data_IF_785253282104
#
_entry.id   IF_785253282104
#
_cell.length_a   1.000
_cell.length_b   1.000
_cell.length_c   1.000
_cell.angle_alpha   90.00
_cell.angle_beta   90.00
_cell.angle_gamma   90.00
#
_symmetry.space_group_name_H-M   'P 1'
#
loop_
_entity.id
_entity.type
_entity.pdbx_description
1 polymer ?
#
# COMPACT_ATOMS: atom_id res chain seq x y z
N UNK A 1 -13.55 11.06 -10.89
CA UNK A 1 -12.36 12.49 -10.40
C UNK A 1 -11.51 11.69 -9.97
N UNK A 2 -9.79 11.52 -10.62
CA UNK A 2 -8.31 10.28 -10.69
C UNK A 2 -8.31 11.71 -9.94
N UNK A 3 -7.75 11.29 -8.62
CA UNK A 3 -6.61 11.76 -7.75
C UNK A 3 -5.43 11.23 -8.43
N UNK A 4 -4.83 12.01 -8.92
CA UNK A 4 -3.43 11.76 -9.53
C UNK A 4 -2.55 11.85 -7.86
N UNK A 5 -1.80 11.33 -7.48
CA UNK A 5 -0.94 11.46 -6.07
C UNK A 5 0.89 12.04 -7.07
N UNK A 6 0.45 13.12 -6.92
CA UNK A 6 1.50 14.14 -6.77
C UNK A 6 3.03 13.03 -6.85
N UNK A 7 4.07 12.92 -7.76
CA UNK A 7 5.44 12.53 -8.08
C UNK A 7 6.37 13.14 -6.36
N UNK A 8 5.48 13.11 -5.88
CA UNK A 8 6.06 13.67 -4.03
C UNK A 8 6.03 12.64 -3.27
N UNK A 9 4.85 11.66 -3.15
CA UNK A 9 5.40 10.40 -2.06
C UNK A 9 5.47 8.97 -2.94
N UNK A 10 6.42 8.68 -2.41
CA UNK A 10 7.42 7.44 -3.21
C UNK A 10 6.81 6.38 -1.86
N UNK A 11 6.63 5.31 -2.27
CA UNK A 11 6.38 4.12 -1.53
C UNK A 11 7.70 3.88 -0.98
N UNK A 12 7.73 3.38 0.70
CA UNK A 12 8.55 3.51 1.16
C UNK A 12 8.72 4.70 2.19
N UNK A 13 8.94 5.53 1.75
CA UNK A 13 9.03 6.72 2.40
C UNK A 13 8.32 7.48 3.62
N UNK A 14 8.69 7.62 4.55
CA UNK A 14 8.24 8.23 6.00
C UNK A 14 7.83 9.54 5.87
N UNK A 15 6.43 9.84 5.95
CA UNK A 15 6.00 11.62 6.35
C UNK A 15 5.30 11.78 6.98
N UNK A 16 5.24 13.20 7.30
CA UNK A 16 4.40 13.96 8.40
C UNK A 16 3.63 14.77 7.28
N UNK A 17 1.88 14.41 7.82
CA UNK A 17 0.88 14.80 6.85
C UNK A 17 0.07 16.05 7.91
N UNK A 18 0.11 16.98 7.15
CA UNK A 18 -1.07 17.65 7.89
C UNK A 18 -1.86 18.11 6.84
N UNK A 19 -2.92 18.70 7.41
CA UNK A 19 -4.39 19.28 6.81
C UNK A 19 -5.12 18.30 6.05
N UNK A 20 -5.50 16.90 6.56
CA UNK A 20 -6.50 16.12 5.35
C UNK A 20 -7.70 15.86 6.48
N UNK A 21 -8.58 15.07 5.58
CA UNK A 21 -9.84 14.84 6.14
C UNK A 21 -9.95 13.23 6.65
N UNK A 22 -10.15 13.05 7.76
CA UNK A 22 -10.68 11.54 8.16
C UNK A 22 -12.43 11.31 7.90
N UNK A 23 -12.23 10.59 7.04
CA UNK A 23 -13.38 10.02 6.39
C UNK A 23 -13.79 8.60 6.91
N UNK A 24 -14.99 7.57 7.06
CA UNK A 24 -15.23 6.53 7.04
C UNK A 24 -14.82 5.54 5.59
N UNK A 25 -14.19 4.53 6.75
CA UNK A 25 -14.12 3.45 5.42
C UNK A 25 -14.93 2.25 4.81
N UNK A 26 -15.95 2.84 4.63
CA UNK A 26 -16.95 1.83 3.89
C UNK A 26 -17.04 1.28 2.55
N UNK A 27 -15.72 1.53 2.06
CA UNK A 27 -15.66 0.78 -0.04
C UNK A 27 -15.36 -0.43 0.16
N UNK A 28 -15.39 -0.90 -0.57
CA UNK A 28 -16.02 -3.00 -1.36
C UNK A 28 -14.67 -2.87 -0.80
N UNK A 29 -13.49 -2.44 -1.66
CA UNK A 29 -12.23 -3.06 -1.86
C UNK A 29 -11.20 -2.39 -0.68
N UNK A 30 -11.30 -2.15 0.37
CA UNK A 30 -10.40 -1.70 1.73
C UNK A 30 -8.85 -2.11 1.13
N UNK A 31 -7.90 -1.54 1.49
CA UNK A 31 -7.10 -2.31 1.94
C UNK A 31 -6.26 -2.08 3.10
N UNK A 32 -7.12 -1.61 3.99
CA UNK A 32 -6.96 -1.45 5.10
C UNK A 32 -8.42 -1.95 6.17
N UNK A 33 -7.97 -2.81 7.20
CA UNK A 33 -9.09 -2.86 7.95
C UNK A 33 -9.82 -1.74 8.66
N UNK A 34 -8.88 -0.23 8.71
CA UNK A 34 -9.33 -0.02 10.07
C UNK A 34 -10.52 1.51 9.16
N UNK A 35 -11.82 1.43 10.50
CA UNK A 35 -12.76 2.08 10.09
C UNK A 35 -12.45 3.45 9.57
N UNK A 36 -11.27 3.99 9.24
CA UNK A 36 -11.40 5.44 8.83
C UNK A 36 -10.15 5.56 7.65
N UNK A 37 -10.36 6.31 6.76
CA UNK A 37 -9.76 6.66 5.58
C UNK A 37 -9.10 8.06 6.18
N UNK A 38 -7.78 8.45 5.27
CA UNK A 38 -7.48 9.71 4.86
C UNK A 38 -7.71 10.29 3.75
N UNK A 39 -8.42 11.31 3.56
CA UNK A 39 -8.67 12.50 2.36
C UNK A 39 -7.74 13.35 2.14
N UNK A 40 -6.91 13.45 1.01
CA UNK A 40 -5.78 14.56 0.63
C UNK A 40 -6.36 15.52 -0.16
N UNK A 41 -6.84 17.19 -0.11
CA UNK A 41 -7.28 18.22 -0.53
C UNK A 41 -5.84 18.80 -0.87
N UNK A 42 -6.63 20.26 -1.59
CA UNK A 42 -5.45 20.98 -2.51
C UNK A 42 -4.44 21.68 -0.62
N UNK A 43 -5.17 21.58 0.20
CA UNK A 43 -4.57 22.06 1.08
C UNK A 43 -3.78 21.16 2.03
N UNK A 44 -3.68 20.01 1.99
CA UNK A 44 -2.86 18.83 2.45
C UNK A 44 -1.11 18.69 2.45
N UNK A 45 -0.51 18.97 3.26
CA UNK A 45 0.79 19.01 3.54
C UNK A 45 1.63 18.22 3.62
N UNK A 46 2.68 17.79 3.06
CA UNK A 46 3.32 17.02 3.11
C UNK A 46 4.60 17.21 3.40
N UNK A 47 5.54 16.57 4.66
CA UNK A 47 7.43 17.06 4.44
C UNK A 47 8.12 15.77 4.80
N UNK A 48 9.04 15.45 4.29
CA UNK A 48 9.46 13.86 4.78
C UNK A 48 9.98 14.65 6.00
N UNK A 49 10.18 13.18 6.79
CA UNK A 49 10.56 12.54 8.29
C UNK A 49 11.60 11.46 8.14
N UNK A 50 12.64 11.75 9.21
CA UNK A 50 13.44 10.31 8.92
C UNK A 50 12.85 10.00 11.00
N UNK A 51 12.85 8.83 10.94
CA UNK A 51 12.82 8.01 11.90
C UNK A 51 13.26 6.34 11.64
N UNK A 52 14.24 5.95 12.44
CA UNK A 52 14.88 4.87 12.57
C UNK A 52 13.99 4.05 13.29
N UNK A 53 12.78 4.09 14.51
CA UNK A 53 12.51 3.28 15.30
C UNK A 53 10.99 3.18 14.45
N UNK A 54 10.87 3.92 13.38
CA UNK A 54 9.49 3.81 12.47
C UNK A 54 8.91 2.64 12.26
N UNK A 55 8.30 1.48 12.08
CA UNK A 55 8.20 0.33 11.43
C UNK A 55 8.11 0.24 10.27
N UNK A 56 8.85 -0.18 9.48
CA UNK A 56 9.32 0.04 7.98
C UNK A 56 8.40 -1.35 7.57
N UNK A 57 7.92 -2.30 8.23
CA UNK A 57 7.21 -3.25 7.90
C UNK A 57 5.78 -3.91 8.80
N UNK A 58 4.87 -3.48 8.18
CA UNK A 58 3.02 -3.66 8.90
C UNK A 58 2.93 -5.06 8.26
N UNK A 59 3.66 -5.71 7.82
CA UNK A 59 3.44 -7.02 6.81
C UNK A 59 3.15 -8.06 7.32
N UNK A 60 2.21 -8.92 7.67
CA UNK A 60 2.73 -10.73 8.19
C UNK A 60 2.63 -11.30 6.71
N UNK A 61 3.93 -11.83 6.10
CA UNK A 61 4.30 -12.11 5.03
C UNK A 61 4.35 -13.97 5.59
N UNK A 62 3.60 -14.35 4.58
CA UNK A 62 3.34 -16.14 4.17
C UNK A 62 4.67 -16.19 3.30
N UNK A 63 5.68 -17.33 3.62
CA UNK A 63 6.15 -18.01 2.88
C UNK A 63 5.31 -18.54 1.99
N UNK A 64 5.60 -18.72 0.50
CA UNK A 64 4.93 -19.30 -0.66
C UNK A 64 4.66 -20.50 0.32
N UNK A 65 5.63 -21.62 0.21
CA UNK A 65 5.56 -23.14 0.42
C UNK A 65 4.34 -23.40 1.41
N UNK A 66 3.92 -22.69 2.40
CA UNK A 66 2.77 -22.69 3.51
C UNK A 66 1.52 -22.38 2.25
N UNK A 67 1.22 -21.98 1.19
CA UNK A 67 0.32 -22.21 0.79
C UNK A 67 -0.40 -22.88 -0.01
N UNK A 68 -1.31 -23.93 0.52
CA UNK A 68 -1.74 -25.18 0.57
C UNK A 68 -3.52 -24.85 -0.73
N UNK A 69 -3.96 -23.58 -0.44
CA UNK A 69 -5.11 -22.98 -0.65
C UNK A 69 -5.23 -21.71 -1.10
N UNK A 70 -4.84 -21.26 -2.13
CA UNK A 70 -5.27 -20.00 -2.66
C UNK A 70 -6.67 -19.29 -2.90
N UNK A 71 -7.34 -18.86 -2.02
CA UNK A 71 -8.55 -18.01 -2.31
C UNK A 71 -8.07 -17.00 -2.97
N UNK A 72 -8.72 -16.69 -3.93
CA UNK A 72 -8.54 -15.41 -5.01
C UNK A 72 -9.60 -14.21 -4.64
N UNK A 73 -9.95 -14.10 -3.65
CA UNK A 73 -11.01 -12.95 -3.09
C UNK A 73 -10.36 -12.33 -1.39
N UNK A 74 -9.14 -13.04 -1.23
CA UNK A 74 -8.14 -12.38 -0.27
C UNK A 74 -7.21 -12.01 -0.55
N UNK A 75 -6.30 -10.50 0.13
CA UNK A 75 -4.73 -10.24 0.06
C UNK A 75 -4.56 -11.15 0.61
N UNK A 76 -2.81 -11.26 0.07
CA UNK A 76 -2.10 -12.08 0.62
C UNK A 76 -0.71 -11.42 0.61
N UNK A 77 0.37 -11.05 1.44
CA UNK A 77 1.57 -10.68 1.43
C UNK A 77 3.09 -11.83 1.57
N UNK A 78 3.12 -12.19 0.49
CA UNK A 78 4.42 -13.16 -0.10
C UNK A 78 6.06 -12.34 0.12
N UNK A 79 6.54 -13.32 0.52
CA UNK A 79 7.75 -12.78 0.17
C UNK A 79 8.84 -14.38 -0.34
N UNK A 80 9.73 -13.62 -1.31
CA UNK A 80 10.58 -15.18 -1.79
C UNK A 80 11.73 -14.25 -3.18
N UNK A 81 12.37 -15.25 -2.98
CA UNK A 81 13.36 -15.69 -3.88
C UNK A 81 12.78 -15.19 -5.49
N UNK A 82 13.03 -14.24 -6.46
CA UNK A 82 12.70 -14.52 -8.01
C UNK A 82 13.75 -15.51 -8.56
N UNK A 83 13.56 -16.74 -9.25
CA UNK A 83 14.21 -17.21 -9.83
C UNK A 83 14.17 -17.52 -11.19
N UNK A 84 13.31 -16.55 -11.56
CA UNK A 84 13.39 -16.44 -13.14
C UNK A 84 12.31 -15.88 -14.03
N UNK A 85 12.42 -14.76 -14.56
CA UNK A 85 11.27 -13.70 -15.05
C UNK A 85 10.85 -14.03 -16.51
N UNK A 86 9.53 -14.01 -16.53
CA UNK A 86 9.63 -13.88 -17.94
C UNK A 86 9.40 -12.58 -18.81
N UNK A 87 9.52 -12.70 -19.83
CA UNK A 87 8.72 -11.21 -20.24
C UNK A 87 7.47 -11.38 -20.41
N UNK A 88 6.59 -9.62 -20.64
CA UNK A 88 5.31 -9.66 -20.79
C UNK A 88 4.76 -10.10 -22.36
N UNK A 89 4.22 -11.19 -22.47
CA UNK A 89 3.94 -11.56 -24.04
C UNK A 89 2.37 -10.04 -24.41
N UNK A 90 2.95 -9.36 -25.09
CA UNK A 90 2.26 -8.21 -25.49
C UNK A 90 1.32 -8.94 -26.66
N UNK A 91 -0.31 -9.36 -26.60
CA UNK A 91 -1.30 -10.00 -27.21
C UNK A 91 -1.49 -9.08 -27.85
N UNK A 92 -1.17 -8.87 -29.40
CA UNK A 92 -1.77 -7.51 -29.94
C UNK A 92 -3.33 -7.59 -30.12
#
# INVERSE_FOLDING_TARGET
MEFVLHDEIVEGGLYRIKNFIVWDNNDNNKTTSHRHKLFFYRSTHFGNHEDDEFPNNIRDLNELSNIQNIDDTVQMDVIGRVVSYQQPCFVP
#
